data_IF_743675778913
#
_entry.id   IF_743675778913
#
_cell.length_a   1.000
_cell.length_b   1.000
_cell.length_c   1.000
_cell.angle_alpha   90.00
_cell.angle_beta   90.00
_cell.angle_gamma   90.00
#
_symmetry.space_group_name_H-M   'P 1'
#
loop_
_entity.id
_entity.type
_entity.pdbx_description
1 polymer ?
#
# COMPACT_ATOMS: atom_id res chain seq x y z
N UNK A 1 1.97 -7.50 -29.64
CA UNK A 1 1.63 -7.42 -28.30
C UNK A 1 2.52 -7.89 -27.37
N UNK A 2 3.68 -7.57 -26.76
CA UNK A 2 4.17 -8.18 -25.40
C UNK A 2 2.47 -8.29 -24.40
N UNK A 3 3.01 -9.77 -23.89
CA UNK A 3 2.53 -9.64 -22.43
C UNK A 3 2.39 -8.37 -21.96
N UNK A 4 3.15 -7.71 -21.52
CA UNK A 4 3.37 -6.53 -20.65
C UNK A 4 2.82 -5.08 -20.83
N UNK A 5 2.09 -4.94 -22.43
CA UNK A 5 1.51 -4.19 -22.93
C UNK A 5 -0.03 -4.13 -22.12
N UNK A 6 -0.38 -5.06 -21.65
CA UNK A 6 -1.92 -5.31 -21.15
C UNK A 6 -1.59 -4.63 -19.35
N UNK A 7 -0.74 -4.74 -19.06
CA UNK A 7 -0.74 -3.76 -17.72
C UNK A 7 -0.75 -2.85 -17.43
N UNK A 8 -1.96 -1.99 -16.53
CA UNK A 8 -1.82 -0.96 -16.10
C UNK A 8 -1.49 -0.66 -14.40
N UNK A 9 -0.34 0.67 -14.25
CA UNK A 9 0.05 0.72 -12.82
C UNK A 9 -0.84 1.69 -12.17
N UNK A 10 -1.85 1.78 -11.23
CA UNK A 10 -2.46 3.12 -10.79
C UNK A 10 -1.01 3.49 -9.47
N UNK A 11 -1.24 4.30 -8.93
CA UNK A 11 -0.82 4.82 -7.97
C UNK A 11 -1.25 5.62 -7.22
N UNK A 12 -1.75 5.85 -5.76
CA UNK A 12 -2.13 6.77 -5.14
C UNK A 12 -1.26 6.95 -3.73
N UNK A 13 -1.12 8.26 -3.33
CA UNK A 13 -0.03 8.51 -2.54
C UNK A 13 -0.57 9.46 -1.74
N UNK A 14 -0.50 9.35 -0.07
CA UNK A 14 -1.70 10.26 0.75
C UNK A 14 -0.69 10.72 1.84
N UNK A 15 -0.69 12.11 2.41
CA UNK A 15 0.05 12.66 3.99
C UNK A 15 -0.68 13.43 4.40
N UNK A 16 -1.08 12.88 5.35
CA UNK A 16 -1.81 14.03 6.75
C UNK A 16 -1.11 14.19 8.01
N UNK A 17 -1.26 15.71 8.56
CA UNK A 17 -0.57 15.84 9.35
C UNK A 17 -1.81 16.25 10.69
N UNK A 18 -1.43 15.53 11.27
CA UNK A 18 -3.33 15.49 12.41
C UNK A 18 -2.74 16.79 13.68
N UNK A 19 -4.18 17.17 14.44
CA UNK A 19 -4.01 18.04 15.08
C UNK A 19 -2.81 17.90 16.22
N UNK A 20 -2.74 16.66 16.52
CA UNK A 20 -1.49 16.02 17.73
C UNK A 20 -0.22 16.40 17.47
N UNK A 21 -0.49 16.58 15.77
CA UNK A 21 1.68 16.70 15.05
C UNK A 21 1.84 15.32 14.75
N UNK A 22 1.00 14.06 14.75
CA UNK A 22 1.40 13.09 13.88
C UNK A 22 1.24 13.22 12.74
N UNK A 23 2.19 12.27 11.91
CA UNK A 23 1.96 12.31 10.55
C UNK A 23 1.98 10.87 10.10
N UNK A 24 0.54 10.53 9.05
CA UNK A 24 0.16 9.60 9.02
C UNK A 24 0.29 9.81 6.89
N UNK A 25 1.16 8.82 6.55
CA UNK A 25 1.21 8.54 5.08
C UNK A 25 0.96 7.00 4.60
N UNK A 26 0.33 7.24 3.45
CA UNK A 26 0.07 5.78 2.52
C UNK A 26 0.02 5.72 1.05
N UNK A 27 0.66 5.02 0.97
CA UNK A 27 0.96 4.71 -0.30
C UNK A 27 1.00 3.56 -1.11
N UNK A 28 -0.54 3.67 -1.94
CA UNK A 28 -0.56 2.00 -2.30
C UNK A 28 -0.54 2.37 -4.38
N UNK A 29 0.00 1.19 -4.08
CA UNK A 29 0.55 0.60 -6.17
C UNK A 29 -0.03 -0.11 -6.19
N UNK A 30 -1.23 -0.52 -7.20
CA UNK A 30 -1.54 -1.57 -8.00
C UNK A 30 -1.42 -1.54 -9.33
N UNK A 31 -0.91 -3.14 -9.79
CA UNK A 31 -1.08 -3.28 -10.97
C UNK A 31 -1.67 -4.52 -11.76
N UNK A 32 -2.92 -3.79 -12.51
CA UNK A 32 -3.60 -4.59 -12.91
C UNK A 32 -3.68 -5.05 -14.48
N UNK A 33 -3.77 -6.46 -14.20
CA UNK A 33 -4.36 -6.70 -15.72
C UNK A 33 -5.50 -6.44 -17.03
N UNK A 34 -5.62 -5.64 -17.46
CA UNK A 34 -6.63 -4.75 -18.15
C UNK A 34 -7.59 -6.19 -19.08
N UNK A 35 -7.10 -7.16 -19.16
CA UNK A 35 -7.49 -8.69 -20.06
C UNK A 35 -8.44 -9.05 -19.04
N UNK A 36 -7.97 -9.67 -17.63
CA UNK A 36 -8.39 -10.35 -16.70
C UNK A 36 -8.84 -9.51 -16.08
N UNK A 37 -9.12 -8.53 -15.15
CA UNK A 37 -9.15 -7.48 -14.09
C UNK A 37 -7.75 -8.18 -12.49
N UNK A 38 -7.62 -8.59 -13.01
CA UNK A 38 -6.73 -9.04 -11.59
C UNK A 38 -5.41 -8.00 -11.58
N UNK A 39 -5.42 -8.21 -10.28
CA UNK A 39 -4.40 -7.08 -9.76
C UNK A 39 -3.34 -7.72 -8.43
N UNK A 40 -2.03 -7.02 -8.90
CA UNK A 40 -1.72 -7.11 -7.11
C UNK A 40 -1.79 -6.00 -6.89
N UNK A 41 -1.49 -5.53 -5.18
CA UNK A 41 -1.47 -4.30 -4.58
C UNK A 41 -0.74 -4.25 -3.78
N UNK A 42 0.61 -3.50 -3.78
CA UNK A 42 1.19 -3.49 -2.46
C UNK A 42 0.57 -2.09 -1.86
N UNK A 43 0.69 -1.58 -0.61
CA UNK A 43 -0.36 -1.12 0.13
C UNK A 43 0.71 -1.05 1.59
N UNK A 44 1.31 0.57 1.58
CA UNK A 44 2.46 1.03 2.75
C UNK A 44 1.51 2.15 3.26
N UNK A 45 1.35 1.83 4.29
CA UNK A 45 0.61 2.44 5.82
C UNK A 45 2.10 2.86 6.71
N UNK A 46 2.21 4.37 6.50
CA UNK A 46 3.37 4.86 8.04
C UNK A 46 2.68 5.83 8.33
N UNK A 47 3.08 6.16 9.83
CA UNK A 47 2.35 6.74 11.15
C UNK A 47 3.56 6.71 12.19
N UNK A 48 4.34 8.30 12.09
CA UNK A 48 4.90 8.66 13.01
C UNK A 48 4.15 9.62 13.85
N UNK A 49 4.17 9.80 15.10
CA UNK A 49 4.17 10.29 16.00
C UNK A 49 4.40 11.27 16.46
N UNK A 50 3.82 12.52 16.69
CA UNK A 50 4.90 13.73 17.09
C UNK A 50 6.09 13.41 17.94
N UNK A 51 6.04 12.93 18.96
CA UNK A 51 6.98 12.68 19.79
C UNK A 51 8.10 11.41 19.08
N UNK A 52 8.09 11.25 17.78
CA UNK A 52 9.25 10.40 17.11
C UNK A 52 8.99 8.66 16.94
N UNK A 53 7.88 8.03 17.89
CA UNK A 53 7.39 7.39 17.72
C UNK A 53 6.60 6.67 16.66
N UNK A 54 6.98 5.02 15.90
CA UNK A 54 5.35 5.26 15.22
C UNK A 54 5.85 3.82 14.68
N UNK A 55 4.88 3.15 13.61
CA UNK A 55 5.18 2.05 12.49
C UNK A 55 5.10 2.34 11.09
N UNK A 56 5.55 1.40 10.10
CA UNK A 56 5.63 0.92 9.13
C UNK A 56 4.68 -0.24 8.99
N UNK A 57 3.77 -0.06 8.44
CA UNK A 57 3.10 -1.42 7.67
C UNK A 57 2.74 -1.56 6.25
N UNK A 58 2.93 -2.93 6.01
CA UNK A 58 3.77 -3.14 4.47
C UNK A 58 2.50 -4.33 3.93
N UNK A 59 1.54 -3.75 3.32
CA UNK A 59 0.41 -5.41 2.88
C UNK A 59 0.78 -5.93 1.57
N UNK A 60 0.90 -6.61 0.89
CA UNK A 60 0.96 -7.16 -0.43
C UNK A 60 0.08 -8.17 -0.72
N UNK A 61 -0.98 -7.90 -1.80
CA UNK A 61 -2.33 -8.65 -1.44
C UNK A 61 -2.23 -8.86 -3.45
N UNK A 62 -3.37 -10.65 -3.85
CA UNK A 62 -3.64 -10.36 -5.21
C UNK A 62 -5.40 -10.10 -4.61
N UNK A 63 -5.52 -9.67 -6.31
CA UNK A 63 -6.81 -9.48 -6.40
C UNK A 63 -7.31 -10.46 -7.91
N UNK A 64 -8.24 -11.36 -7.87
CA UNK A 64 -8.60 -12.13 -8.37
C UNK A 64 -9.84 -11.36 -9.79
N UNK A 65 -9.90 -12.60 -10.76
CA UNK A 65 -10.58 -11.76 -11.78
C UNK A 65 -12.32 -11.54 -11.25
N UNK A 66 -12.70 -12.23 -10.14
CA UNK A 66 -14.16 -12.34 -9.62
C UNK A 66 -14.00 -10.98 -8.33
N UNK A 67 -12.76 -10.66 -8.36
CA UNK A 67 -12.17 -8.95 -7.18
C UNK A 67 -12.28 -9.81 -5.75
N UNK A 68 -12.08 -11.20 -5.42
CA UNK A 68 -11.57 -11.55 -4.27
C UNK A 68 -9.98 -11.27 -3.70
N UNK A 69 -10.16 -10.67 -2.89
CA UNK A 69 -8.43 -10.53 -2.35
C UNK A 69 -8.33 -11.39 -1.62
N UNK A 70 -6.52 -11.67 -1.93
CA UNK A 70 -5.54 -12.82 -0.60
C UNK A 70 -4.33 -11.50 -0.67
N UNK A 71 -4.14 -12.14 1.31
CA UNK A 71 -2.89 -10.86 0.95
C UNK A 71 -2.06 -12.25 1.38
N UNK A 72 -0.53 -12.06 0.31
CA UNK A 72 0.39 -12.39 0.67
C UNK A 72 1.15 -12.29 1.26
N UNK A 73 1.61 -11.34 1.53
CA UNK A 73 2.31 -10.59 2.77
C UNK A 73 1.87 -9.39 3.55
N UNK A 74 2.18 -9.23 4.89
CA UNK A 74 1.98 -8.40 6.18
C UNK A 74 2.81 -8.37 6.66
N UNK A 75 3.29 -7.16 7.04
CA UNK A 75 4.74 -7.06 7.60
C UNK A 75 4.60 -5.60 8.20
N UNK A 76 4.25 -5.85 9.56
CA UNK A 76 4.62 -4.62 10.60
C UNK A 76 5.93 -4.29 11.19
N UNK A 77 6.74 -3.02 11.40
CA UNK A 77 7.62 -2.58 11.85
C UNK A 77 7.58 -1.11 12.70
N UNK A 78 7.39 -1.53 14.04
CA UNK A 78 7.66 -0.50 14.86
C UNK A 78 8.98 0.30 15.57
N UNK A 79 9.09 1.62 15.95
CA UNK A 79 9.86 1.91 16.19
C UNK A 79 9.64 2.90 17.52
N UNK A 80 10.67 2.73 18.44
CA UNK A 80 10.38 4.04 19.48
C UNK A 80 11.53 5.49 19.27
N UNK A 81 10.98 6.60 19.90
CA UNK A 81 11.61 7.51 20.05
C UNK A 81 13.26 7.45 20.16
N UNK A 82 13.94 7.93 19.34
CA UNK A 82 15.82 8.63 19.55
C UNK A 82 15.55 8.97 20.64
#
# INVERSE_FOLDING_TARGET
MDEKDNIEIVEEFDVEVTEQGDVVMEDTVAAIDLDTGEAVIDDIVAVEAADGSGFVEETISEVDADGNQTVLADVVEEFDAQ
#
